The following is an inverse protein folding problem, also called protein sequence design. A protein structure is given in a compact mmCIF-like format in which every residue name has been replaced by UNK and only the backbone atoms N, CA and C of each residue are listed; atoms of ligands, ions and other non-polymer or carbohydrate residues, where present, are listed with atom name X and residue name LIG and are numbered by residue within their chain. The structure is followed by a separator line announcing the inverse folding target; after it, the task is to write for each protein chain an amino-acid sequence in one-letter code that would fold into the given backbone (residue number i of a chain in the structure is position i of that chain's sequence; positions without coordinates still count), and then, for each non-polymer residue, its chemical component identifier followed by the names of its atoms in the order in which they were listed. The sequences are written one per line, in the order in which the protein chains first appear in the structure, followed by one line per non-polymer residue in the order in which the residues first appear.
data_IF_238192438518
#
_entry.id   IF_238192438518
#
_cell.length_a   1.000
_cell.length_b   1.000
_cell.length_c   1.000
_cell.angle_alpha   90.00
_cell.angle_beta   90.00
_cell.angle_gamma   90.00
#
_symmetry.space_group_name_H-M   'P 1'
#
loop_
_entity.id
_entity.type
_entity.pdbx_description
1 polymer ?
#
# COMPACT_ATOMS: atom_id res chain seq x y z
N UNK A 1 -17.05 5.38 5.70
CA UNK A 1 -17.43 5.48 3.73
C UNK A 1 -17.30 4.32 2.80
N UNK A 2 -17.83 3.69 2.02
CA UNK A 2 -18.03 2.35 0.80
C UNK A 2 -17.29 3.53 -0.06
N UNK A 3 -16.42 2.68 -0.16
CA UNK A 3 -15.58 2.94 -1.66
C UNK A 3 -15.46 2.00 -3.17
N UNK A 4 -15.62 2.74 -4.52
CA UNK A 4 -15.84 1.94 -5.18
C UNK A 4 -14.48 2.11 -5.95
N UNK A 5 -13.37 0.67 -5.86
CA UNK A 5 -12.08 1.00 -6.59
C UNK A 5 -11.83 1.37 -7.28
N UNK A 6 -12.95 0.83 -8.53
CA UNK A 6 -12.63 1.61 -10.04
C UNK A 6 -13.06 2.73 -10.55
N UNK A 7 -13.94 3.67 -9.33
CA UNK A 7 -14.83 4.37 -9.35
C UNK A 7 -15.31 4.24 -10.70
N UNK A 8 -16.37 4.83 -11.28
CA UNK A 8 -17.35 4.90 -12.31
C UNK A 8 -17.22 6.28 -13.33
N UNK A 9 -17.89 6.41 -14.44
CA UNK A 9 -18.00 7.93 -14.83
C UNK A 9 -18.41 9.29 -14.08
N UNK A 10 -17.74 10.16 -14.01
CA UNK A 10 -17.82 11.38 -13.37
C UNK A 10 -17.23 11.19 -11.93
N UNK A 11 -16.72 9.83 -10.98
CA UNK A 11 -16.32 9.84 -10.03
C UNK A 11 -14.96 9.15 -9.32
N UNK A 12 -14.30 9.64 -9.37
CA UNK A 12 -12.62 8.73 -9.80
C UNK A 12 -12.71 7.85 -8.86
N UNK A 13 -11.72 6.90 -9.63
CA UNK A 13 -11.20 5.56 -9.00
C UNK A 13 -10.36 5.94 -7.51
N UNK A 14 -10.59 4.69 -6.43
CA UNK A 14 -9.88 4.63 -5.09
C UNK A 14 -8.34 4.42 -5.23
N UNK A 15 -7.71 5.61 -4.23
CA UNK A 15 -6.35 5.33 -4.64
C UNK A 15 -5.62 4.32 -3.51
N UNK A 16 -4.66 3.56 -3.76
CA UNK A 16 -4.53 2.24 -2.75
C UNK A 16 -3.03 1.84 -3.21
N UNK A 17 -2.04 2.76 -1.89
CA UNK A 17 -1.17 2.59 -1.27
C UNK A 17 -0.49 0.80 -1.21
N UNK A 18 0.14 0.60 -1.55
CA UNK A 18 1.02 -0.34 -1.42
C UNK A 18 2.85 -0.29 -0.64
N UNK A 19 2.86 -1.08 0.59
CA UNK A 19 4.19 -0.92 0.83
C UNK A 19 4.54 -2.24 0.62
N UNK A 20 5.82 -2.34 -0.18
CA UNK A 20 6.39 -3.66 -0.65
C UNK A 20 6.14 -3.68 -2.13
N UNK A 21 7.30 -4.90 -3.16
CA UNK A 21 6.82 -5.23 -4.33
C UNK A 21 7.19 -6.45 -4.43
N UNK A 22 7.36 -7.18 -2.80
CA UNK A 22 7.79 -8.32 -3.07
C UNK A 22 5.94 -9.00 -3.82
N UNK A 23 6.09 -10.26 -3.43
CA UNK A 23 4.89 -11.61 -4.04
C UNK A 23 3.70 -10.95 -3.50
N UNK A 24 3.30 -10.54 -1.83
CA UNK A 24 2.32 -9.94 -1.67
C UNK A 24 1.92 -8.45 -1.94
N UNK A 25 2.78 -7.57 -2.32
CA UNK A 25 2.70 -6.37 -3.18
C UNK A 25 2.13 -6.76 -4.54
N UNK A 26 2.80 -7.08 -5.67
CA UNK A 26 2.27 -7.57 -6.58
C UNK A 26 1.43 -8.00 -6.99
N UNK A 27 0.74 -9.15 -6.17
CA UNK A 27 -0.28 -9.37 -6.47
C UNK A 27 -1.61 -8.42 -5.83
N UNK A 28 -1.32 -7.74 -4.73
CA UNK A 28 -2.38 -7.03 -3.97
C UNK A 28 -2.15 -5.99 -5.39
N UNK A 29 -1.22 -5.44 -5.79
CA UNK A 29 -1.48 -4.66 -6.98
C UNK A 29 -2.23 -4.78 -8.18
N UNK A 30 -1.64 -6.13 -8.70
CA UNK A 30 -2.40 -6.92 -9.86
C UNK A 30 -3.99 -6.70 -9.62
N UNK A 31 -4.66 -7.48 -8.10
CA UNK A 31 -5.84 -7.38 -8.00
C UNK A 31 -6.30 -5.52 -7.84
N UNK A 32 -6.11 -5.05 -7.04
CA UNK A 32 -6.21 -3.20 -7.26
C UNK A 32 -6.59 -2.83 -8.41
N UNK A 33 -5.34 -2.94 -9.16
CA UNK A 33 -5.49 -1.83 -10.32
C UNK A 33 -6.44 -2.71 -11.62
N UNK A 34 -6.70 -4.08 -11.27
CA UNK A 34 -7.58 -4.67 -12.18
C UNK A 34 -8.89 -4.52 -11.80
N UNK A 35 -8.88 -3.97 -10.95
CA UNK A 35 -10.83 -3.46 -9.97
C UNK A 35 -10.95 -1.97 -11.12
N UNK A 36 -9.56 -1.66 -11.30
CA UNK A 36 -9.79 -0.18 -11.81
C UNK A 36 -9.09 0.74 -10.81
N UNK A 37 -8.61 0.46 -9.71
CA UNK A 37 -7.48 1.27 -8.58
C UNK A 37 -6.66 2.33 -9.22
N UNK A 38 -6.20 3.78 -8.71
CA UNK A 38 -4.84 3.80 -8.93
C UNK A 38 -4.00 3.34 -7.81
N UNK A 39 -2.84 2.69 -8.40
CA UNK A 39 -1.97 2.20 -7.17
C UNK A 39 -0.85 2.68 -7.48
N UNK A 40 -0.10 2.89 -6.02
CA UNK A 40 0.71 3.44 -6.02
C UNK A 40 2.02 1.92 -4.90
N UNK A 41 2.84 2.01 -5.59
CA UNK A 41 3.72 0.76 -5.00
C UNK A 41 4.62 1.24 -4.57
N UNK A 42 5.28 1.34 -3.32
CA UNK A 42 6.65 1.46 -2.76
C UNK A 42 7.39 0.73 -2.62
N UNK A 43 8.82 0.61 -3.25
CA UNK A 43 9.59 -0.02 -2.46
C UNK A 43 11.11 0.55 -2.30
N UNK A 44 11.90 -0.15 -1.52
CA UNK A 44 13.86 0.18 -1.58
C UNK A 44 14.52 -0.61 -2.53
N UNK A 45 13.75 -1.85 -3.34
CA UNK A 45 14.62 -2.30 -3.97
C UNK A 45 14.18 -1.92 -5.78
N UNK A 46 15.01 -0.96 -6.16
CA UNK A 46 15.27 -0.75 -7.74
C UNK A 46 14.83 -1.85 -8.15
N UNK A 47 14.96 -3.21 -8.63
CA UNK A 47 14.75 -4.29 -9.56
C UNK A 47 13.63 -4.11 -9.35
N UNK A 48 12.93 -4.48 -8.01
CA UNK A 48 11.50 -5.03 -7.65
C UNK A 48 10.65 -3.84 -8.54
N UNK A 49 10.68 -2.64 -8.40
CA UNK A 49 10.50 -1.26 -8.49
C UNK A 49 10.12 -1.44 -10.04
N UNK A 50 11.13 -1.57 -10.90
CA UNK A 50 11.68 -1.79 -12.34
C UNK A 50 10.53 -3.31 -12.95
N UNK A 51 10.63 -4.21 -12.49
CA UNK A 51 9.72 -5.42 -12.49
C UNK A 51 8.58 -4.83 -12.81
N UNK A 52 8.05 -4.27 -11.69
CA UNK A 52 6.53 -3.72 -11.50
C UNK A 52 6.07 -2.62 -12.34
N UNK A 53 6.73 -2.17 -12.99
CA UNK A 53 6.63 -0.71 -14.05
C UNK A 53 7.14 -1.30 -15.61
N UNK A 54 7.93 -2.45 -15.40
CA UNK A 54 7.73 -3.20 -16.88
C UNK A 54 6.25 -4.32 -17.03
N UNK A 55 5.79 -4.99 -15.83
CA UNK A 55 4.84 -5.56 -16.61
C UNK A 55 3.63 -5.52 -15.66
N UNK A 56 3.05 -4.26 -15.37
CA UNK A 56 2.14 -3.77 -14.42
C UNK A 56 1.21 -2.70 -15.19
N UNK A 57 -0.26 -2.63 -15.39
CA UNK A 57 -1.02 -1.43 -16.58
C UNK A 57 -0.32 -0.34 -15.57
N UNK A 58 -1.17 0.51 -16.68
CA UNK A 58 -0.65 2.10 -16.46
C UNK A 58 -1.06 2.71 -15.32
N UNK A 59 -2.44 1.87 -14.65
CA UNK A 59 -2.71 3.00 -13.29
C UNK A 59 -1.83 2.15 -12.10
N UNK A 60 -0.75 1.75 -12.21
CA UNK A 60 0.19 0.89 -11.20
C UNK A 60 1.41 1.52 -11.05
N UNK A 61 1.36 3.10 -10.25
CA UNK A 61 3.01 3.47 -10.42
C UNK A 61 4.06 3.00 -9.33
N UNK A 62 5.37 2.85 -9.70
CA UNK A 62 6.14 2.27 -9.01
C UNK A 62 7.01 3.28 -8.22
N UNK A 63 7.26 3.72 -6.76
CA UNK A 63 7.94 4.66 -6.40
C UNK A 63 8.93 4.49 -5.38
N UNK A 64 10.28 5.04 -5.14
CA UNK A 64 10.87 4.47 -3.99
C UNK A 64 10.54 4.85 -2.70
N UNK A 65 10.40 3.85 -2.04
CA UNK A 65 10.04 3.72 -0.96
C UNK A 65 11.15 4.87 0.01
N UNK A 66 10.28 6.45 0.83
CA UNK A 66 10.89 6.94 1.51
C UNK A 66 10.32 7.53 2.69
N UNK A 67 10.38 7.82 4.10
CA UNK A 67 9.61 8.49 4.36
C UNK A 67 8.65 9.58 3.94
N UNK A 68 9.53 10.61 3.09
CA UNK A 68 8.92 11.56 2.46
C UNK A 68 7.57 10.65 1.47
N UNK A 69 7.99 10.11 0.80
CA UNK A 69 6.87 9.60 -0.60
C UNK A 69 5.87 8.86 0.54
N UNK A 70 5.74 8.41 1.71
CA UNK A 70 5.17 7.43 2.00
C UNK A 70 3.80 8.62 3.33
N UNK A 71 4.79 9.86 3.27
CA UNK A 71 3.81 10.83 4.14
C UNK A 71 3.35 11.92 2.78
N UNK A 72 3.50 11.70 2.11
CA UNK A 72 2.66 12.25 0.55
C UNK A 72 1.40 10.93 0.28
N UNK A 73 1.62 9.94 0.05
CA UNK A 73 0.46 9.01 -0.01
C UNK A 73 -0.39 8.73 0.68
N UNK A 74 -0.20 8.41 1.97
CA UNK A 74 -0.83 8.25 3.14
C UNK A 74 -2.03 9.40 3.20
N UNK A 75 -2.15 10.65 2.79
CA UNK A 75 -2.68 11.30 3.06
C UNK A 75 -3.99 11.87 2.40
N UNK A 76 -3.89 11.23 0.86
CA UNK A 76 -5.51 10.35 -0.02
C UNK A 76 -5.49 9.23 -0.54
N UNK A 77 -4.60 8.62 0.51
CA UNK A 77 -5.12 6.99 0.20
C UNK A 77 -6.39 6.39 0.70
N UNK A 78 -7.06 5.66 0.26
CA UNK A 78 -8.58 5.24 0.57
C UNK A 78 -8.19 3.53 1.22
N UNK A 79 -7.09 3.22 0.63
CA UNK A 79 -6.67 1.88 1.33
C UNK A 79 -5.34 1.70 0.86
N UNK A 80 -4.84 1.28 2.14
CA UNK A 80 -3.08 0.84 2.26
C UNK A 80 -2.82 -0.38 2.84
N UNK A 81 -2.51 -1.35 1.70
CA UNK A 81 -1.44 -2.63 1.74
C UNK A 81 -0.30 -2.76 2.40
N UNK A 82 -0.33 -3.14 3.49
CA UNK A 82 1.35 -3.70 4.11
C UNK A 82 2.34 -4.87 3.61
N UNK A 83 2.70 -4.91 2.74
CA UNK A 83 3.13 -6.16 2.14
C UNK A 83 4.68 -6.57 2.60
N UNK A 84 5.10 -5.33 3.46
CA UNK A 84 7.21 -5.56 3.56
C UNK A 84 7.41 -6.84 4.63
N UNK A 85 7.96 -7.73 4.23
CA UNK A 85 8.51 -8.64 4.79
C UNK A 85 9.97 -8.65 4.63
N UNK A 86 10.58 -8.95 5.58
CA UNK A 86 12.19 -9.33 6.01
C UNK A 86 12.52 -10.36 6.57
N UNK A 87 12.85 -11.22 5.81
CA UNK A 87 13.34 -12.96 6.63
C UNK A 87 14.18 -12.77 7.49
N UNK A 88 13.80 -13.31 8.58
CA UNK A 88 14.41 -13.48 9.72
C UNK A 88 14.74 -11.88 10.16
N UNK A 89 13.80 -10.99 10.31
CA UNK A 89 13.92 -10.12 11.02
C UNK A 89 11.96 -9.68 11.16
N UNK A 90 11.46 -8.61 11.76
CA UNK A 90 10.71 -8.00 12.28
C UNK A 90 10.17 -6.72 11.18
N UNK A 91 9.23 -7.06 10.30
CA UNK A 91 9.10 -5.98 9.75
C UNK A 91 9.22 -4.16 10.11
N UNK A 92 10.13 -3.39 9.73
CA UNK A 92 9.84 -2.13 9.73
C UNK A 92 8.82 -1.46 10.40
N UNK A 93 8.76 -0.61 11.09
CA UNK A 93 7.31 0.68 11.37
C UNK A 93 7.38 1.50 10.16
N UNK A 94 6.70 1.57 9.19
CA UNK A 94 6.61 2.28 7.63
C UNK A 94 5.56 3.17 8.05
N UNK A 95 4.55 3.05 8.65
CA UNK A 95 3.52 4.24 9.31
C UNK A 95 3.82 4.21 10.77
N UNK A 96 3.79 5.16 11.01
CA UNK A 96 3.76 5.46 12.68
C UNK A 96 2.76 5.85 12.98
N UNK A 97 2.74 5.77 14.59
CA UNK A 97 1.02 6.75 14.83
C UNK A 97 1.60 7.64 14.93
N UNK A 98 1.98 8.66 14.09
CA UNK A 98 1.93 10.14 14.75
C UNK A 98 1.36 10.39 12.44
N UNK A 99 1.77 9.58 12.13
CA UNK A 99 1.38 9.48 10.21
C UNK A 99 0.27 9.44 10.20
N UNK A 100 -0.72 8.82 11.44
CA UNK A 100 -2.50 8.47 10.99
C UNK A 100 -2.61 9.51 11.49
N UNK A 101 -2.57 10.72 12.10
CA UNK A 101 -3.86 12.22 12.02
C UNK A 101 -4.01 12.74 10.47
N UNK A 102 -2.68 12.39 9.64
CA UNK A 102 -2.50 13.18 8.20
C UNK A 102 -3.07 12.06 7.58
N UNK A 103 -4.02 11.23 7.39
CA UNK A 103 -4.81 10.17 7.04
C UNK A 103 -5.81 10.30 6.66
N UNK A 104 -7.01 10.19 5.60
CA UNK A 104 -8.57 10.60 5.02
C UNK A 104 -9.17 10.01 6.48
N UNK A 105 -10.31 10.46 7.10
CA UNK A 105 -11.23 9.24 7.47
C UNK A 105 -11.89 8.45 6.75
N UNK A 106 -11.42 7.56 7.26
CA UNK A 106 -12.26 5.95 6.85
C UNK A 106 -10.92 5.44 5.75
N UNK A 107 -10.22 5.69 5.59
CA UNK A 107 -8.94 4.80 5.16
C UNK A 107 -8.98 3.56 6.43
N UNK A 108 -8.84 2.26 4.74
CA UNK A 108 -8.53 1.60 5.51
C UNK A 108 -7.07 0.79 5.18
N UNK A 109 -6.75 -0.05 6.64
CA UNK A 109 -5.83 -0.50 6.34
C UNK A 109 -5.32 -1.62 6.83
N UNK A 110 -4.47 -2.51 5.80
CA UNK A 110 -4.39 -3.97 5.69
C UNK A 110 -2.81 -4.05 6.13
N UNK A 111 -2.71 -5.00 7.26
CA UNK A 111 -1.11 -5.18 7.54
C UNK A 111 -1.03 -6.87 7.31
N UNK A 112 -0.45 -7.15 5.87
CA UNK A 112 -0.69 -8.89 5.71
C UNK A 112 0.61 -9.17 6.46
N UNK A 113 2.10 -8.47 7.11
CA UNK A 113 2.96 -8.68 7.72
C UNK A 113 2.84 -8.56 9.36
N UNK A 114 1.93 -9.01 9.60
CA UNK A 114 1.02 -8.95 10.65
C UNK A 114 1.36 -10.21 11.76
N UNK A 115 2.17 -10.87 11.49
CA UNK A 115 2.62 -12.27 11.93
C UNK A 115 3.88 -12.39 12.28
N UNK A 116 4.45 -10.77 11.35
CA UNK A 116 6.22 -10.68 11.50
C UNK A 116 6.03 -9.54 12.67
N UNK A 117 5.15 -9.09 13.31
CA UNK A 117 5.28 -7.73 13.81
C UNK A 117 4.22 -6.71 13.10
N UNK A 118 3.67 -6.48 11.89
CA UNK A 118 3.38 -5.84 11.30
C UNK A 118 3.80 -4.63 10.57
N UNK A 119 4.01 -4.10 9.78
CA UNK A 119 4.87 -2.68 9.27
C UNK A 119 4.17 -1.68 9.60
N UNK A 120 2.56 -1.87 10.01
CA UNK A 120 2.19 -0.36 10.67
C UNK A 120 2.85 -0.38 12.61
N UNK A 121 2.82 0.88 13.04
CA UNK A 121 2.98 0.76 14.00
C UNK A 121 1.90 0.27 15.36
N UNK A 122 1.26 0.74 14.87
CA UNK A 122 -0.47 0.45 15.39
C UNK A 122 -1.12 -0.89 15.10
N UNK A 123 -0.34 -1.22 14.42
CA UNK A 123 -1.11 -3.14 14.28
C UNK A 123 -1.13 -3.89 15.42
N UNK A 124 -2.05 -4.30 15.46
CA UNK A 124 -2.76 -5.62 16.65
C UNK A 124 -3.07 -6.94 16.20
N UNK A 125 -2.95 -8.02 16.44
CA UNK A 125 -3.91 -9.20 15.28
C UNK A 125 -5.15 -8.98 15.98
N UNK A 126 -5.86 -9.29 14.91
CA UNK A 126 -6.88 -9.23 14.99
C UNK A 126 -7.98 -10.64 14.62
N UNK A 127 -8.94 -11.17 15.36
CA UNK A 127 -9.90 -12.35 14.81
C UNK A 127 -10.48 -12.58 13.48
N UNK A 128 -10.90 -14.02 13.18
CA UNK A 128 -12.20 -13.86 12.38
C UNK A 128 -13.20 -13.71 12.37
#
# INVERSE_FOLDING_TARGET
RGILLGGIPGVPPAKVLILGAGVVGVQAARMASGLGANVFILDINMKALRHVSETMPNNVISEFSSEYNIRKHIKDADLIIGGVLIKGAKAPKLITRDMLKDMQPGTVMVDVAVDQGGCFETTKPTTH
#
